data_IF_673033361153
#
_entry.id   IF_673033361153
#
_cell.length_a   1.000
_cell.length_b   1.000
_cell.length_c   1.000
_cell.angle_alpha   90.00
_cell.angle_beta   90.00
_cell.angle_gamma   90.00
#
_symmetry.space_group_name_H-M   'P 1'
#
loop_
_entity.id
_entity.type
_entity.pdbx_description
1 polymer ?
#
# COMPACT_ATOMS: atom_id res chain seq x y z
N UNK A 1 -48.15 10.76 62.89
CA UNK A 1 -46.99 10.56 62.63
C UNK A 1 -46.33 10.18 61.48
N UNK A 2 -45.70 10.58 60.86
CA UNK A 2 -45.13 10.67 59.22
C UNK A 2 -43.94 9.08 59.51
N UNK A 3 -44.21 8.68 57.93
CA UNK A 3 -42.95 7.98 57.94
C UNK A 3 -42.97 8.19 56.87
N UNK A 4 -42.06 8.94 55.91
CA UNK A 4 -41.28 8.91 55.13
C UNK A 4 -40.53 7.92 54.39
N UNK A 5 -41.12 7.40 53.30
CA UNK A 5 -40.43 5.83 53.04
C UNK A 5 -39.23 6.45 51.53
N UNK A 6 -38.33 6.79 51.74
CA UNK A 6 -37.25 7.33 50.42
C UNK A 6 -37.16 6.61 50.06
N UNK A 7 -37.34 6.61 48.71
CA UNK A 7 -37.27 5.61 47.42
C UNK A 7 -35.97 6.36 46.84
N UNK A 8 -34.82 5.33 46.98
CA UNK A 8 -33.55 5.52 46.30
C UNK A 8 -33.84 5.03 45.07
N UNK A 9 -33.97 6.47 44.02
CA UNK A 9 -34.01 5.85 42.71
C UNK A 9 -32.56 6.14 42.51
N UNK A 10 -31.93 4.82 42.21
CA UNK A 10 -30.17 4.89 41.36
C UNK A 10 -30.41 4.97 39.93
N UNK A 11 -29.84 6.51 39.91
CA UNK A 11 -29.67 7.03 38.19
C UNK A 11 -28.71 6.33 37.87
N UNK A 12 -28.82 5.03 36.77
CA UNK A 12 -27.82 4.46 36.26
C UNK A 12 -27.45 5.68 35.07
N UNK A 13 -26.30 6.06 35.28
CA UNK A 13 -25.62 7.30 34.24
C UNK A 13 -25.03 6.51 33.00
N UNK A 14 -26.03 6.22 32.10
CA UNK A 14 -25.33 5.26 31.21
C UNK A 14 -24.34 6.69 30.39
N UNK A 15 -23.15 6.72 30.58
CA UNK A 15 -22.13 7.10 30.00
C UNK A 15 -22.05 6.57 28.56
N UNK A 16 -22.69 7.75 27.72
CA UNK A 16 -22.44 7.37 26.18
C UNK A 16 -20.53 7.30 25.88
N UNK A 17 -20.36 6.16 25.33
CA UNK A 17 -19.05 6.29 24.85
C UNK A 17 -18.99 6.86 23.56
N UNK A 18 -19.05 7.75 23.46
CA UNK A 18 -18.65 8.24 21.93
C UNK A 18 -17.54 7.77 21.45
N UNK A 19 -18.05 6.70 20.33
CA UNK A 19 -17.36 6.48 19.07
C UNK A 19 -16.42 6.99 18.41
N UNK A 20 -15.55 7.26 18.67
CA UNK A 20 -14.33 8.49 17.57
C UNK A 20 -14.41 7.58 16.53
N UNK A 21 -14.57 8.20 15.03
CA UNK A 21 -14.03 7.86 13.68
C UNK A 21 -12.86 8.71 13.54
N UNK A 22 -11.74 8.23 13.14
CA UNK A 22 -10.96 9.13 12.73
C UNK A 22 -9.99 8.39 10.93
N UNK A 23 -10.00 8.95 10.20
CA UNK A 23 -9.41 9.08 8.56
C UNK A 23 -7.67 9.11 8.74
N UNK A 24 -7.13 8.33 8.12
CA UNK A 24 -5.53 8.67 8.17
C UNK A 24 -5.31 8.35 6.37
N UNK A 25 -4.80 9.43 5.83
CA UNK A 25 -4.55 8.91 4.34
C UNK A 25 -2.66 9.07 4.60
N UNK A 26 -2.19 7.84 4.14
CA UNK A 26 -0.65 7.64 3.87
C UNK A 26 0.11 7.67 2.91
N UNK A 27 0.92 8.15 2.72
CA UNK A 27 1.85 7.77 1.36
C UNK A 27 2.28 6.56 1.01
N UNK A 28 2.67 5.82 -0.15
CA UNK A 28 3.47 4.86 0.28
C UNK A 28 4.98 5.17 0.64
N UNK A 29 5.51 4.24 1.45
CA UNK A 29 6.94 4.84 2.16
C UNK A 29 8.44 4.42 1.03
N UNK A 30 7.73 3.43 0.35
CA UNK A 30 8.43 2.59 -0.98
C UNK A 30 8.03 2.00 -2.12
N UNK A 31 8.03 2.58 -3.01
CA UNK A 31 7.55 1.84 -4.40
C UNK A 31 8.72 1.63 -5.22
N UNK A 32 8.49 0.69 -6.31
CA UNK A 32 9.39 0.47 -7.29
C UNK A 32 8.68 -0.61 -8.76
N UNK A 33 9.12 -0.11 -9.70
CA UNK A 33 8.47 -0.85 -10.31
C UNK A 33 9.61 -2.12 -11.34
N UNK A 34 8.80 -3.58 -11.46
CA UNK A 34 9.45 -4.68 -12.13
C UNK A 34 9.65 -4.86 -13.39
N UNK A 35 9.94 -5.74 -14.32
CA UNK A 35 10.06 -5.72 -15.81
C UNK A 35 10.22 -7.15 -16.19
N UNK A 36 9.71 -7.57 -16.51
CA UNK A 36 9.60 -8.82 -17.71
C UNK A 36 10.41 -8.78 -18.73
N UNK A 37 10.55 -7.53 -19.85
CA UNK A 37 11.25 -7.04 -20.68
C UNK A 37 13.10 -7.29 -20.05
N UNK A 38 13.10 -6.78 -19.07
CA UNK A 38 14.56 -6.57 -18.39
C UNK A 38 14.33 -7.13 -16.78
N UNK A 39 14.28 -8.40 -16.66
CA UNK A 39 14.37 -9.10 -15.41
C UNK A 39 15.27 -8.26 -14.06
N UNK A 40 16.65 -7.58 -14.45
CA UNK A 40 17.46 -7.39 -14.07
C UNK A 40 17.66 -6.23 -13.22
N UNK A 41 16.43 -5.22 -14.17
CA UNK A 41 16.08 -3.87 -14.27
C UNK A 41 14.76 -3.51 -12.76
N UNK A 42 15.02 -2.26 -11.95
CA UNK A 42 14.24 -1.90 -11.35
C UNK A 42 13.97 -0.59 -11.84
N UNK A 43 12.99 0.32 -11.03
CA UNK A 43 12.42 1.72 -11.38
C UNK A 43 12.05 2.34 -10.10
N UNK A 44 13.07 2.56 -8.79
CA UNK A 44 12.28 2.82 -7.70
C UNK A 44 12.09 4.72 -7.58
N UNK A 45 12.96 4.88 -8.08
CA UNK A 45 13.01 6.58 -7.98
C UNK A 45 12.02 7.34 -9.06
N UNK A 46 11.17 6.95 -9.56
CA UNK A 46 10.21 7.70 -11.13
C UNK A 46 8.72 7.08 -10.87
N UNK A 47 7.68 7.71 -11.41
CA UNK A 47 6.74 7.28 -11.55
C UNK A 47 6.19 5.33 -11.87
N UNK A 48 5.62 4.88 -11.43
CA UNK A 48 5.37 3.27 -11.60
C UNK A 48 4.85 3.03 -12.57
N UNK A 49 5.08 1.83 -13.00
CA UNK A 49 5.08 1.32 -14.16
C UNK A 49 4.07 -0.08 -13.77
N UNK A 50 3.33 -0.60 -14.41
CA UNK A 50 2.21 -1.66 -14.13
C UNK A 50 1.64 -1.83 -15.56
N UNK A 51 1.08 -3.52 -15.75
CA UNK A 51 0.28 -3.43 -16.80
C UNK A 51 0.94 -4.67 -17.89
N UNK A 52 0.20 -4.60 -19.00
CA UNK A 52 1.32 -5.74 -20.26
C UNK A 52 1.05 -4.93 -21.04
N UNK A 53 2.73 -4.82 -22.05
CA UNK A 53 2.64 -4.35 -23.11
C UNK A 53 2.11 -5.32 -24.30
N UNK A 54 2.23 -4.66 -25.83
CA UNK A 54 1.79 -5.44 -26.51
C UNK A 54 2.49 -6.56 -27.31
N UNK A 55 3.34 -6.91 -26.81
CA UNK A 55 4.25 -7.98 -26.93
C UNK A 55 3.51 -8.98 -25.70
N UNK A 56 2.84 -8.82 -24.87
CA UNK A 56 2.24 -9.50 -23.82
C UNK A 56 3.34 -9.60 -22.66
N UNK A 57 4.45 -8.68 -22.98
CA UNK A 57 5.38 -8.78 -21.44
C UNK A 57 4.74 -7.70 -20.49
N UNK A 58 5.11 -8.60 -19.06
CA UNK A 58 4.32 -7.49 -17.75
C UNK A 58 5.19 -6.94 -17.21
N UNK A 59 4.83 -5.51 -16.85
CA UNK A 59 5.49 -5.07 -15.71
C UNK A 59 4.24 -5.21 -14.45
N UNK A 60 4.97 -5.33 -13.27
CA UNK A 60 4.51 -5.00 -12.04
C UNK A 60 4.94 -4.08 -11.19
N UNK A 61 4.12 -3.21 -10.45
CA UNK A 61 4.65 -2.31 -9.60
C UNK A 61 4.21 -2.51 -7.74
N UNK A 62 5.46 -2.65 -7.10
CA UNK A 62 5.23 -3.01 -5.47
C UNK A 62 5.28 -1.39 -5.12
N UNK A 63 4.12 -1.78 -3.71
CA UNK A 63 4.29 -0.35 -2.91
C UNK A 63 4.52 -1.01 -1.61
N UNK A 64 5.19 -0.23 -1.09
CA UNK A 64 4.76 -0.72 0.43
C UNK A 64 4.07 0.62 1.39
N UNK A 65 3.47 0.63 2.77
CA UNK A 65 2.93 1.58 3.41
C UNK A 65 3.67 1.29 4.92
N UNK A 66 4.26 1.85 5.19
CA UNK A 66 4.23 2.17 6.53
C UNK A 66 3.49 2.62 7.86
N UNK A 67 2.30 2.04 8.66
CA UNK A 67 1.69 2.37 9.64
C UNK A 67 1.75 2.40 10.88
N UNK A 68 3.63 2.28 11.39
CA UNK A 68 3.49 2.50 12.39
C UNK A 68 3.31 3.96 13.32
N UNK A 69 2.87 3.95 14.29
CA UNK A 69 2.67 5.17 15.13
C UNK A 69 1.41 5.98 14.21
N UNK A 70 1.29 5.41 12.81
CA UNK A 70 0.23 6.19 11.85
C UNK A 70 -1.48 5.82 12.21
N UNK A 71 -1.77 4.64 12.93
CA UNK A 71 -2.93 3.76 13.14
C UNK A 71 -2.83 3.68 15.08
N UNK A 72 -3.65 3.71 16.12
CA UNK A 72 -3.77 4.13 17.10
C UNK A 72 -3.44 2.74 17.85
N UNK A 73 -3.54 2.49 18.90
CA UNK A 73 -3.19 0.98 19.34
C UNK A 73 -4.79 0.82 19.72
N UNK A 74 -4.94 -0.76 19.51
CA UNK A 74 -6.49 -0.88 19.29
C UNK A 74 -7.53 -0.40 18.80
N UNK A 75 -7.20 0.06 17.89
CA UNK A 75 -8.02 0.72 16.50
C UNK A 75 -8.95 -0.41 15.59
N UNK A 76 -10.11 -0.15 15.22
CA UNK A 76 -10.39 -1.29 14.47
C UNK A 76 -10.56 -0.84 13.49
N UNK A 77 -10.22 -0.91 12.22
CA UNK A 77 -9.90 -0.45 11.05
C UNK A 77 -11.28 -0.78 10.00
N UNK A 78 -12.09 -0.44 9.60
CA UNK A 78 -13.72 -0.18 9.43
C UNK A 78 -13.81 -0.28 7.75
N UNK A 79 -12.48 0.42 7.32
CA UNK A 79 -12.54 0.73 5.75
C UNK A 79 -11.05 0.96 5.38
N UNK A 80 -10.68 0.56 4.28
CA UNK A 80 -9.82 0.86 3.40
C UNK A 80 -9.60 1.44 2.09
N UNK A 81 -9.05 2.09 1.68
CA UNK A 81 -9.12 2.90 0.11
C UNK A 81 -7.65 2.87 -0.38
N UNK A 82 -7.43 2.56 -1.48
CA UNK A 82 -6.10 2.38 -1.85
C UNK A 82 -6.08 3.42 -3.35
N UNK A 83 -5.48 4.13 -3.72
CA UNK A 83 -5.91 5.36 -5.37
C UNK A 83 -5.05 5.05 -5.46
N UNK A 84 -4.74 5.11 -7.25
CA UNK A 84 -3.50 5.39 -7.80
C UNK A 84 -4.19 6.32 -8.75
N UNK A 85 -3.19 7.24 -9.63
CA UNK A 85 -3.07 8.41 -10.37
C UNK A 85 -2.78 7.99 -12.00
N UNK A 86 -3.41 7.38 -12.56
CA UNK A 86 -2.17 6.81 -13.84
C UNK A 86 -2.56 8.20 -14.39
N UNK A 87 -0.90 8.33 -14.74
CA UNK A 87 -0.48 9.21 -15.38
C UNK A 87 0.19 9.22 -16.62
N UNK A 88 -0.13 7.76 -17.49
CA UNK A 88 0.43 7.78 -18.61
C UNK A 88 -0.45 6.22 -19.41
N UNK A 89 -1.04 6.35 -20.20
CA UNK A 89 -1.84 5.39 -21.33
C UNK A 89 -1.58 5.19 -22.72
N UNK A 90 -1.29 4.37 -22.99
CA UNK A 90 -1.19 4.12 -24.48
C UNK A 90 -2.71 4.77 -25.65
N UNK A 91 -1.86 4.90 -26.45
CA UNK A 91 -2.79 5.62 -27.73
C UNK A 91 -4.29 5.07 -27.98
N UNK A 92 -4.10 4.00 -27.94
CA UNK A 92 -5.54 3.07 -27.94
C UNK A 92 -6.05 2.29 -26.60
N UNK A 93 -6.00 2.64 -25.50
CA UNK A 93 -6.17 2.66 -24.35
C UNK A 93 -7.30 2.15 -23.92
N UNK A 94 -7.46 0.52 -23.41
CA UNK A 94 -8.61 0.19 -23.12
C UNK A 94 -8.86 0.06 -21.79
N UNK A 95 -10.19 -0.43 -21.27
CA UNK A 95 -10.20 -0.55 -19.71
C UNK A 95 -9.43 -1.91 -19.54
N UNK A 96 -8.68 -1.46 -18.45
CA UNK A 96 -7.34 -2.38 -17.95
C UNK A 96 -8.07 -3.36 -16.41
N UNK A 97 -8.30 -4.04 -16.12
CA UNK A 97 -7.99 -4.80 -14.85
C UNK A 97 -7.04 -5.12 -14.41
N UNK A 98 -6.63 -4.03 -13.23
CA UNK A 98 -5.00 -4.44 -11.93
C UNK A 98 -5.47 -5.79 -10.91
N UNK A 99 -4.86 -5.85 -10.96
CA UNK A 99 -4.38 -7.57 -9.63
C UNK A 99 -3.87 -6.33 -8.61
N UNK A 100 -4.57 -6.69 -7.37
CA UNK A 100 -3.80 -6.37 -6.16
C UNK A 100 -3.15 -7.49 -5.30
N UNK A 101 -2.75 -7.39 -4.77
CA UNK A 101 -1.34 -8.91 -4.75
C UNK A 101 -1.02 -8.18 -3.25
N UNK A 102 -0.77 -9.40 -1.92
CA UNK A 102 -0.22 -8.75 -0.82
C UNK A 102 1.33 -9.29 -0.84
N UNK A 103 2.01 -8.63 -0.75
CA UNK A 103 3.64 -9.18 -1.01
C UNK A 103 3.84 -9.95 0.53
N UNK A 104 3.96 -11.29 0.23
CA UNK A 104 4.43 -11.85 1.71
C UNK A 104 5.85 -11.96 2.33
N UNK A 105 6.84 -11.16 1.63
CA UNK A 105 7.81 -10.97 2.11
C UNK A 105 8.90 -9.69 1.63
N UNK A 106 9.80 -9.33 2.68
CA UNK A 106 9.76 -7.92 2.67
C UNK A 106 10.87 -7.50 1.14
N UNK A 107 10.94 -6.60 0.68
CA UNK A 107 11.75 -5.93 -0.55
C UNK A 107 12.40 -4.87 -0.49
N UNK A 108 12.81 -4.17 -1.40
CA UNK A 108 13.64 -2.71 -1.16
C UNK A 108 13.69 -2.33 -2.61
N UNK A 109 12.85 -0.62 -2.57
CA UNK A 109 12.85 0.18 -3.27
C UNK A 109 13.76 0.32 -4.61
N UNK A 110 15.06 0.19 -4.02
CA UNK A 110 16.13 0.72 -4.72
C UNK A 110 16.03 2.13 -5.37
N UNK A 111 17.27 2.38 -6.16
CA UNK A 111 17.64 3.85 -6.13
C UNK A 111 17.18 4.37 -8.19
N UNK A 112 16.92 3.34 -8.70
CA UNK A 112 16.80 3.44 -10.00
C UNK A 112 16.05 4.35 -11.00
N UNK A 113 16.33 4.68 -11.93
CA UNK A 113 15.49 5.80 -12.56
C UNK A 113 16.12 5.72 -13.98
N UNK A 114 14.72 6.38 -15.06
CA UNK A 114 15.49 5.77 -16.33
C UNK A 114 14.12 5.45 -17.34
N UNK A 115 14.42 5.73 -18.58
CA UNK A 115 13.10 6.05 -19.65
C UNK A 115 12.41 4.41 -19.94
N UNK A 116 11.33 4.34 -19.04
CA UNK A 116 10.20 3.21 -19.22
C UNK A 116 10.58 2.17 -17.90
N UNK A 117 11.39 1.75 -18.62
CA UNK A 117 12.15 0.39 -17.92
C UNK A 117 12.50 0.12 -16.98
N UNK A 118 13.46 1.64 -16.25
CA UNK A 118 14.08 1.90 -15.31
C UNK A 118 15.81 1.20 -15.68
N UNK A 119 16.61 0.82 -14.63
CA UNK A 119 17.97 0.56 -15.41
C UNK A 119 18.24 -0.45 -14.44
N UNK A 120 19.66 -1.57 -14.82
CA UNK A 120 19.70 -1.95 -13.65
C UNK A 120 20.05 -2.36 -12.52
N UNK A 121 19.94 -3.03 -11.51
CA UNK A 121 19.62 -2.51 -10.31
C UNK A 121 20.96 -3.13 -9.55
N UNK A 122 21.13 -2.43 -8.66
CA UNK A 122 22.62 -2.50 -7.56
C UNK A 122 22.09 -3.87 -6.53
N UNK A 123 23.36 -4.16 -5.99
CA UNK A 123 23.03 -5.47 -4.58
C UNK A 123 22.79 -4.50 -3.59
N UNK A 124 21.60 -5.50 -3.16
CA UNK A 124 20.15 -4.98 -1.76
C UNK A 124 18.89 -4.54 -2.96
N UNK A 125 19.16 -4.50 -4.36
CA UNK A 125 17.19 -3.92 -4.97
C UNK A 125 16.77 -4.85 -5.38
N UNK A 126 15.21 -4.78 -5.63
CA UNK A 126 14.48 -5.78 -6.07
C UNK A 126 14.19 -5.80 -7.76
N UNK A 127 14.08 -6.67 -8.52
CA UNK A 127 14.19 -7.15 -9.60
C UNK A 127 12.56 -8.26 -9.61
N UNK A 128 12.91 -8.23 -11.10
CA UNK A 128 11.95 -9.34 -11.54
C UNK A 128 12.00 -10.36 -11.01
N UNK A 129 13.68 -11.21 -11.17
CA UNK A 129 13.97 -12.45 -10.48
C UNK A 129 14.40 -12.47 -8.80
N UNK A 130 14.49 -11.40 -8.44
CA UNK A 130 15.14 -11.54 -7.45
C UNK A 130 14.52 -10.50 -6.18
N UNK A 131 14.07 -10.70 -5.57
CA UNK A 131 13.94 -9.86 -3.98
C UNK A 131 14.63 -8.97 -3.84
N UNK A 132 15.94 -9.62 -3.35
CA UNK A 132 16.98 -8.67 -3.37
C UNK A 132 18.09 -9.12 -4.31
N UNK A 133 18.92 -8.08 -5.10
CA UNK A 133 20.02 -8.24 -6.08
C UNK A 133 20.76 -8.73 -5.06
N UNK A 134 22.18 -9.07 -5.90
CA UNK A 134 21.76 -10.43 -6.98
C UNK A 134 21.02 -11.62 -6.28
N UNK A 135 20.11 -12.72 -6.62
CA UNK A 135 19.54 -14.08 -5.88
C UNK A 135 20.82 -14.46 -5.52
N UNK A 136 20.93 -15.00 -4.14
CA UNK A 136 22.28 -15.86 -3.35
C UNK A 136 22.05 -17.25 -3.08
N UNK A 137 20.45 -17.65 -3.69
CA UNK A 137 19.89 -19.50 -3.54
C UNK A 137 20.35 -20.40 -4.45
#
# INVERSE_FOLDING_TARGET
MFKHLLLCAALIHCSSLSAFSASVTLQPSEDTSLFETSPDDNLGSSDLASGTTSAGLKSRALVWFDFAGKIPANATVTSVELSFRVTKAPPSAVTSTFGLHRVLQDWAEGTKSGSKIGAPATAGETTWNARVFPDVH
#
